data_IF_900012219870
#
_entry.id   IF_900012219870
#
_cell.length_a   1.000
_cell.length_b   1.000
_cell.length_c   1.000
_cell.angle_alpha   90.00
_cell.angle_beta   90.00
_cell.angle_gamma   90.00
#
_symmetry.space_group_name_H-M   'P 1'
#
loop_
_entity.id
_entity.type
_entity.pdbx_description
1 polymer ?
#
# COMPACT_ATOMS: atom_id res chain seq x y z
N UNK A 1 7.17 3.70 -39.48
CA UNK A 1 7.34 3.49 -38.28
C UNK A 1 7.55 2.75 -37.59
N UNK A 2 8.67 2.78 -37.17
CA UNK A 2 9.24 1.63 -36.12
C UNK A 2 8.17 1.26 -35.31
N UNK A 3 8.19 -0.23 -35.43
CA UNK A 3 7.39 -0.91 -34.14
C UNK A 3 7.96 -0.22 -32.93
N UNK A 4 7.31 0.15 -32.10
CA UNK A 4 8.30 -0.06 -30.73
C UNK A 4 8.35 -1.59 -30.09
N UNK A 5 9.94 -1.65 -29.83
CA UNK A 5 10.25 -2.72 -29.22
C UNK A 5 9.76 -2.74 -27.63
N UNK A 6 9.34 -3.88 -27.50
CA UNK A 6 8.78 -4.73 -25.91
C UNK A 6 9.95 -4.43 -25.41
N UNK A 7 10.81 -4.79 -25.65
CA UNK A 7 12.28 -4.53 -25.07
C UNK A 7 13.20 -4.27 -25.64
N UNK A 8 14.15 -3.05 -24.64
CA UNK A 8 15.38 -2.37 -24.61
C UNK A 8 16.45 -3.27 -24.63
N UNK A 9 17.70 -3.42 -25.10
CA UNK A 9 19.12 -4.20 -24.73
C UNK A 9 19.27 -3.14 -23.25
N UNK A 10 18.96 -3.98 -22.16
CA UNK A 10 19.28 -3.18 -21.19
C UNK A 10 20.71 -3.98 -21.01
N UNK A 11 21.32 -3.12 -20.32
CA UNK A 11 22.83 -3.33 -19.35
C UNK A 11 22.58 -4.08 -17.85
N UNK A 12 23.48 -5.24 -17.87
CA UNK A 12 23.29 -5.92 -16.00
C UNK A 12 23.58 -4.81 -15.25
N UNK A 13 24.60 -3.89 -15.72
CA UNK A 13 25.38 -3.17 -14.76
C UNK A 13 24.43 -1.96 -13.99
N UNK A 14 23.61 -1.93 -14.65
CA UNK A 14 22.47 -0.51 -14.57
C UNK A 14 21.20 -1.17 -13.79
N UNK A 15 20.90 -2.57 -13.30
CA UNK A 15 20.56 -3.20 -12.65
C UNK A 15 20.48 -2.79 -11.13
N UNK A 16 19.35 -2.43 -10.69
CA UNK A 16 19.46 -1.96 -9.20
C UNK A 16 19.05 -3.49 -8.01
N UNK A 17 20.37 -3.63 -8.46
CA UNK A 17 20.70 -5.34 -7.46
C UNK A 17 20.00 -5.28 -5.61
N UNK A 18 20.69 -4.01 -5.31
CA UNK A 18 20.45 -3.67 -3.89
C UNK A 18 18.82 -3.27 -3.62
N UNK A 19 17.94 -2.59 -4.36
CA UNK A 19 16.09 -2.49 -4.39
C UNK A 19 16.03 -3.93 -4.24
N UNK A 20 16.63 -5.31 -5.06
CA UNK A 20 16.01 -6.61 -5.35
C UNK A 20 16.32 -7.36 -3.56
N UNK A 21 17.71 -7.13 -3.46
CA UNK A 21 17.91 -7.70 -2.41
C UNK A 21 17.16 -7.43 -1.20
N UNK A 22 16.83 -5.63 -1.03
CA UNK A 22 16.41 -5.35 0.02
C UNK A 22 15.03 -5.84 0.28
N UNK A 23 14.22 -5.79 -1.50
CA UNK A 23 12.69 -6.22 -1.00
C UNK A 23 12.53 -7.73 -1.11
N UNK A 24 13.60 -8.37 -1.21
CA UNK A 24 13.80 -9.93 -0.95
C UNK A 24 13.73 -10.41 0.63
N UNK A 25 14.85 -9.94 1.38
CA UNK A 25 15.15 -9.76 2.71
C UNK A 25 13.90 -9.47 3.63
N UNK A 26 13.31 -8.64 3.09
CA UNK A 26 12.00 -7.77 3.72
C UNK A 26 11.05 -9.20 3.46
N UNK A 27 10.92 -9.62 2.44
CA UNK A 27 9.70 -11.01 1.92
C UNK A 27 10.13 -11.88 2.56
N UNK A 28 11.03 -12.64 2.82
CA UNK A 28 11.66 -13.75 3.20
C UNK A 28 11.47 -13.31 5.08
N UNK A 29 11.90 -12.43 5.59
CA UNK A 29 11.44 -12.05 7.11
C UNK A 29 9.71 -12.48 6.93
N UNK A 30 9.10 -11.65 5.96
CA UNK A 30 7.41 -11.75 6.11
C UNK A 30 7.11 -13.33 5.83
N UNK A 31 7.71 -14.16 5.12
CA UNK A 31 7.32 -15.44 5.51
C UNK A 31 7.83 -16.28 6.57
N UNK A 32 8.57 -15.83 7.31
CA UNK A 32 9.22 -16.40 8.37
C UNK A 32 7.91 -15.99 9.56
N UNK A 33 7.97 -14.66 9.40
CA UNK A 33 6.47 -13.97 10.24
C UNK A 33 5.32 -14.64 10.18
N UNK A 34 5.25 -14.74 9.14
CA UNK A 34 3.96 -15.24 8.58
C UNK A 34 3.37 -16.92 9.08
N UNK A 35 4.59 -17.44 8.79
CA UNK A 35 4.90 -18.61 9.50
C UNK A 35 4.65 -19.03 10.62
N UNK A 36 5.07 -18.16 11.61
CA UNK A 36 5.06 -18.26 13.09
C UNK A 36 3.66 -17.65 13.50
N UNK A 37 2.90 -16.42 12.90
CA UNK A 37 1.58 -16.24 13.28
C UNK A 37 0.80 -17.33 12.70
N UNK A 38 0.74 -18.20 11.87
CA UNK A 38 -0.08 -19.04 11.37
C UNK A 38 0.60 -19.53 10.06
N UNK A 39 0.89 -21.23 10.49
CA UNK A 39 1.70 -22.16 9.77
C UNK A 39 0.71 -22.39 8.35
N UNK A 40 -0.63 -22.61 8.65
CA UNK A 40 -1.42 -22.76 7.17
C UNK A 40 -1.05 -21.73 6.18
N UNK A 41 -0.99 -20.55 6.04
CA UNK A 41 -0.47 -19.70 5.35
C UNK A 41 0.79 -19.16 5.00
N UNK A 42 1.74 -20.05 5.54
CA UNK A 42 3.43 -19.74 5.23
C UNK A 42 3.51 -20.77 4.10
N UNK A 43 2.61 -21.54 3.02
CA UNK A 43 2.87 -22.22 2.00
C UNK A 43 2.66 -20.91 0.93
N UNK A 44 1.66 -20.77 1.46
CA UNK A 44 1.17 -19.60 0.25
C UNK A 44 1.62 -18.35 0.05
N UNK A 45 2.38 -18.02 1.06
CA UNK A 45 2.84 -16.88 1.15
C UNK A 45 4.50 -17.09 0.34
N UNK A 46 5.14 -18.19 0.67
CA UNK A 46 6.40 -18.70 -0.05
C UNK A 46 6.02 -18.39 -1.99
N UNK A 47 4.50 -19.21 -2.27
CA UNK A 47 3.80 -19.41 -3.69
C UNK A 47 4.13 -18.11 -3.73
N UNK A 48 3.62 -17.31 -3.12
CA UNK A 48 3.10 -15.37 -3.57
C UNK A 48 4.71 -14.81 -3.73
N UNK A 49 5.39 -15.13 -2.54
CA UNK A 49 6.86 -14.66 -3.08
C UNK A 49 7.59 -15.06 -4.14
N UNK A 50 7.60 -16.28 -4.72
CA UNK A 50 8.05 -16.94 -6.05
C UNK A 50 7.62 -16.54 -7.25
N UNK A 51 6.19 -16.72 -7.04
CA UNK A 51 5.20 -15.57 -8.22
C UNK A 51 5.48 -14.06 -8.41
N UNK A 52 5.62 -13.54 -7.37
CA UNK A 52 6.17 -12.02 -7.16
C UNK A 52 7.54 -11.70 -7.67
N UNK A 53 8.45 -12.79 -7.62
CA UNK A 53 9.53 -12.40 -8.01
C UNK A 53 10.03 -12.95 -9.51
N UNK A 54 8.94 -14.10 -9.66
CA UNK A 54 8.60 -13.97 -11.25
C UNK A 54 8.08 -12.87 -12.32
N UNK A 55 7.26 -12.34 -11.42
CA UNK A 55 6.53 -11.39 -12.69
C UNK A 55 7.13 -10.08 -12.54
N UNK A 56 8.27 -9.64 -10.73
CA UNK A 56 8.60 -8.23 -11.04
C UNK A 56 9.94 -8.46 -11.96
N UNK A 57 10.43 -9.93 -12.11
CA UNK A 57 11.26 -9.93 -13.15
C UNK A 57 11.16 -9.71 -14.37
N UNK A 58 9.63 -10.45 -14.89
CA UNK A 58 9.14 -10.02 -16.10
C UNK A 58 8.85 -8.48 -16.29
N UNK A 59 8.22 -7.89 -15.63
CA UNK A 59 7.86 -6.68 -15.86
C UNK A 59 9.50 -5.39 -16.13
N UNK A 60 10.48 -5.47 -15.54
CA UNK A 60 11.77 -5.18 -15.01
C UNK A 60 12.16 -5.28 -15.97
N UNK A 61 12.28 -6.25 -17.23
CA UNK A 61 12.24 -6.10 -18.54
C UNK A 61 11.09 -5.59 -19.65
N UNK A 62 10.14 -5.25 -18.96
CA UNK A 62 8.99 -4.47 -19.99
C UNK A 62 9.26 -2.84 -20.00
N UNK A 63 9.63 -2.08 -21.27
CA UNK A 63 9.83 -0.88 -21.63
C UNK A 63 8.70 -0.04 -20.75
N UNK A 64 8.52 0.31 -19.25
CA UNK A 64 7.22 1.16 -18.68
C UNK A 64 6.68 2.44 -20.19
N UNK A 65 7.55 2.90 -21.25
CA UNK A 65 7.41 3.48 -21.80
C UNK A 65 6.06 3.38 -23.14
N UNK A 66 6.52 2.03 -23.45
CA UNK A 66 5.65 1.21 -24.45
C UNK A 66 4.19 1.59 -23.39
N UNK A 67 4.26 0.48 -22.13
CA UNK A 67 3.02 0.22 -21.41
C UNK A 67 2.28 1.56 -21.13
N UNK A 68 3.49 3.00 -20.93
CA UNK A 68 3.04 3.91 -20.50
C UNK A 68 1.61 4.98 -21.97
N UNK A 69 2.20 4.20 -23.26
CA UNK A 69 1.25 4.29 -24.08
C UNK A 69 0.01 3.53 -24.82
N UNK A 70 -0.06 3.05 -23.57
CA UNK A 70 -2.06 2.20 -23.42
C UNK A 70 -2.52 2.64 -22.26
N UNK A 71 -2.10 3.82 -21.51
CA UNK A 71 -2.48 4.76 -20.26
C UNK A 71 -4.11 4.64 -20.08
N UNK A 72 -4.81 5.20 -21.37
CA UNK A 72 -6.18 4.89 -21.12
C UNK A 72 -6.65 3.57 -20.78
N UNK A 73 -6.34 2.55 -21.54
CA UNK A 73 -6.59 1.34 -21.25
C UNK A 73 -6.21 0.99 -20.12
N UNK A 74 -5.07 0.93 -19.38
CA UNK A 74 -4.81 0.66 -17.85
C UNK A 74 -5.42 1.50 -16.89
N UNK A 75 -6.23 2.37 -17.01
CA UNK A 75 -7.36 3.12 -16.52
C UNK A 75 -8.60 2.31 -16.71
N UNK A 76 -8.79 2.33 -17.64
CA UNK A 76 -10.19 1.34 -17.88
C UNK A 76 -10.44 -0.21 -17.57
N UNK A 77 -8.88 -0.79 -17.61
CA UNK A 77 -8.67 -1.69 -16.92
C UNK A 77 -9.19 -1.83 -14.93
N UNK A 78 -8.52 -0.57 -14.28
CA UNK A 78 -7.89 -0.37 -13.85
C UNK A 78 -10.33 -0.15 -12.81
N UNK A 79 -10.73 0.46 -13.36
CA UNK A 79 -12.02 0.86 -13.63
C UNK A 79 -12.90 -0.21 -13.14
N UNK A 80 -12.68 -1.13 -14.74
CA UNK A 80 -13.30 -2.71 -14.81
C UNK A 80 -13.13 -3.37 -13.63
N UNK A 81 -12.20 -3.40 -13.26
CA UNK A 81 -11.74 -4.54 -12.07
C UNK A 81 -12.48 -3.92 -10.73
N UNK A 82 -12.40 -2.98 -10.63
CA UNK A 82 -13.21 -2.14 -9.02
C UNK A 82 -14.66 -2.46 -9.01
N UNK A 83 -14.95 -2.19 -10.84
CA UNK A 83 -16.98 -2.51 -10.74
C UNK A 83 -16.57 -3.75 -11.02
N UNK A 84 -15.92 -4.91 -11.48
CA UNK A 84 -16.22 -6.45 -11.34
C UNK A 84 -16.32 -6.82 -9.63
N UNK A 85 -15.50 -6.36 -8.97
CA UNK A 85 -15.75 -6.74 -7.81
C UNK A 85 -17.38 -6.64 -6.76
N UNK A 86 -17.43 -5.56 -7.17
CA UNK A 86 -19.40 -5.03 -6.59
C UNK A 86 -20.28 -5.76 -7.11
N UNK A 87 -20.10 -6.80 -8.81
CA UNK A 87 -20.89 -7.38 -8.80
C UNK A 87 -20.91 -8.95 -8.45
N UNK A 88 -19.34 -9.28 -8.42
CA UNK A 88 -19.34 -11.10 -7.87
C UNK A 88 -18.62 -10.50 -7.45
N UNK A 89 -18.07 -9.85 -6.38
CA UNK A 89 -17.39 -10.16 -5.06
C UNK A 89 -18.40 -11.13 -4.06
N UNK A 90 -17.77 -11.52 -3.35
CA UNK A 90 -17.83 -11.94 -2.16
C UNK A 90 -18.03 -11.19 -0.88
N UNK A 91 -19.09 -11.47 -0.35
CA UNK A 91 -19.36 -10.46 1.15
C UNK A 91 -18.42 -11.11 2.32
N UNK A 92 -17.63 -10.71 2.62
CA UNK A 92 -16.91 -11.52 4.08
C UNK A 92 -16.63 -9.98 5.07
N UNK A 93 -16.93 -10.21 6.22
CA UNK A 93 -17.40 -9.30 7.30
C UNK A 93 -18.05 -8.10 6.99
N UNK A 94 -19.46 -8.04 6.38
CA UNK A 94 -20.15 -7.29 5.05
C UNK A 94 -19.48 -5.94 4.64
N UNK A 95 -18.58 -6.36 3.43
CA UNK A 95 -17.18 -5.98 2.59
C UNK A 95 -17.58 -7.19 1.51
N UNK A 96 -17.91 -6.41 0.29
CA UNK A 96 -17.64 -7.31 -0.49
C UNK A 96 -15.93 -6.50 -1.26
N UNK A 97 -14.64 -6.99 -1.36
CA UNK A 97 -13.87 -6.36 -1.63
C UNK A 97 -12.82 -7.35 -2.20
N UNK A 98 -13.16 -8.84 -2.52
CA UNK A 98 -12.68 -10.16 -2.43
C UNK A 98 -13.11 -10.31 -3.69
N UNK A 99 -12.29 -11.49 -4.60
CA UNK A 99 -13.13 -12.20 -6.01
C UNK A 99 -12.32 -13.57 -5.54
N UNK A 100 -13.40 -14.39 -5.24
CA UNK A 100 -12.72 -15.93 -4.64
C UNK A 100 -12.43 -16.21 -6.12
N UNK A 101 -11.11 -16.79 -6.56
CA UNK A 101 -10.43 -17.70 -7.53
C UNK A 101 -10.32 -19.09 -7.25
N UNK A 102 -10.94 -19.85 -5.90
CA UNK A 102 -10.77 -20.77 -5.91
C UNK A 102 -9.47 -21.26 -4.90
N UNK A 103 -8.38 -20.90 -5.73
CA UNK A 103 -7.10 -21.43 -5.15
C UNK A 103 -6.53 -20.02 -4.14
N UNK A 104 -7.18 -18.88 -4.27
CA UNK A 104 -6.53 -17.86 -3.93
C UNK A 104 -7.80 -16.84 -4.06
N UNK A 105 -7.67 -15.57 -2.74
CA UNK A 105 -8.49 -14.56 -3.32
C UNK A 105 -7.87 -13.61 -4.04
N UNK A 106 -8.42 -12.74 -4.90
CA UNK A 106 -8.25 -11.21 -5.56
C UNK A 106 -8.88 -10.16 -5.40
N UNK A 107 -7.91 -9.32 -4.41
CA UNK A 107 -8.70 -8.20 -4.00
C UNK A 107 -7.58 -6.91 -5.71
N UNK A 108 -9.08 -6.22 -6.19
CA UNK A 108 -9.17 -5.48 -7.12
C UNK A 108 -8.09 -4.18 -7.05
N UNK A 109 -8.92 -3.63 -5.46
CA UNK A 109 -8.01 -2.43 -5.19
C UNK A 109 -6.76 -2.58 -4.79
N UNK A 110 -5.40 -3.71 -4.75
CA UNK A 110 -4.11 -3.48 -4.40
C UNK A 110 -3.91 -3.52 -5.54
N UNK A 111 -4.33 -3.96 -6.70
CA UNK A 111 -3.57 -3.87 -8.44
C UNK A 111 -4.39 -2.81 -9.26
N UNK A 112 -5.12 -1.94 -8.74
CA UNK A 112 -5.32 -0.47 -8.87
C UNK A 112 -4.65 0.43 -7.95
N UNK A 113 -4.30 0.41 -7.59
CA UNK A 113 -3.19 1.23 -6.73
C UNK A 113 -2.25 1.57 -7.76
N UNK A 114 -1.72 0.35 -7.99
CA UNK A 114 -0.55 0.50 -9.08
C UNK A 114 -0.37 0.91 -10.63
N UNK A 115 -2.07 0.69 -11.09
CA UNK A 115 -2.45 0.89 -12.35
C UNK A 115 -2.89 2.23 -12.49
N UNK A 116 -3.20 2.79 -11.10
CA UNK A 116 -3.51 4.13 -11.37
C UNK A 116 -2.26 5.19 -11.34
N UNK A 117 -0.81 4.49 -10.61
CA UNK A 117 0.16 4.88 -10.43
C UNK A 117 0.52 5.44 -12.27
N UNK A 118 0.40 4.22 -12.77
CA UNK A 118 0.69 4.12 -14.03
C UNK A 118 0.51 5.26 -15.10
N UNK A 119 -1.28 5.27 -14.63
CA UNK A 119 -1.90 5.84 -15.80
C UNK A 119 -2.18 7.34 -15.13
N UNK A 120 -1.33 7.97 -14.12
CA UNK A 120 -1.52 9.49 -13.59
C UNK A 120 -0.06 9.77 -14.14
N UNK A 121 0.79 9.06 -13.91
CA UNK A 121 2.30 9.34 -14.53
C UNK A 121 2.28 9.69 -16.16
N UNK A 122 1.77 8.90 -16.76
CA UNK A 122 1.63 9.53 -18.14
C UNK A 122 0.91 10.23 -18.01
N UNK A 123 -0.17 11.05 -17.18
CA UNK A 123 -1.10 12.09 -17.29
C UNK A 123 -0.57 13.17 -17.29
N UNK A 124 0.37 13.09 -15.94
CA UNK A 124 0.64 14.15 -15.71
C UNK A 124 1.97 14.38 -16.14
N UNK A 125 2.43 13.74 -16.99
CA UNK A 125 3.85 13.80 -17.96
C UNK A 125 2.93 14.92 -19.43
N UNK A 126 2.05 14.42 -19.57
CA UNK A 126 1.63 15.34 -21.13
C UNK A 126 1.07 16.45 -20.65
N UNK A 127 1.22 17.17 -19.04
CA UNK A 127 0.15 17.93 -18.61
C UNK A 127 1.25 19.26 -17.93
N UNK A 128 2.65 18.84 -18.30
CA UNK A 128 4.10 18.95 -16.89
C UNK A 128 3.82 20.87 -17.12
N UNK A 129 3.29 21.68 -18.46
CA UNK A 129 3.64 22.60 -18.99
C UNK A 129 2.18 23.20 -18.35
N UNK A 130 1.07 22.61 -18.20
CA UNK A 130 -0.13 23.18 -17.81
C UNK A 130 -0.85 22.46 -16.56
N UNK A 131 0.30 21.73 -15.67
CA UNK A 131 -0.61 21.34 -14.28
C UNK A 131 -1.14 22.13 -13.28
N UNK A 132 -0.68 23.73 -13.26
CA UNK A 132 -1.39 24.74 -12.53
C UNK A 132 -2.61 25.03 -13.45
N UNK A 133 -2.84 24.82 -14.29
CA UNK A 133 -4.02 25.59 -15.16
C UNK A 133 -5.50 24.83 -14.53
N UNK A 134 -6.65 25.66 -14.06
CA UNK A 134 -7.48 24.85 -13.18
C UNK A 134 -8.25 23.76 -13.69
N UNK A 135 -7.95 23.41 -15.14
CA UNK A 135 -8.87 22.87 -15.91
C UNK A 135 -8.46 21.22 -15.92
N UNK A 136 -6.63 21.45 -15.87
CA UNK A 136 -6.02 20.43 -15.77
C UNK A 136 -6.13 19.80 -14.02
N UNK A 137 -6.06 20.60 -13.27
CA UNK A 137 -6.85 19.91 -11.94
C UNK A 137 -8.09 19.67 -11.42
N UNK A 138 -8.89 19.80 -12.14
CA UNK A 138 -10.02 19.38 -12.38
C UNK A 138 -10.21 18.48 -13.12
N UNK A 139 -9.53 17.68 -14.36
CA UNK A 139 -9.55 16.61 -14.91
C UNK A 139 -8.67 15.64 -13.93
N UNK A 140 -7.78 16.04 -13.41
CA UNK A 140 -7.11 15.24 -12.48
C UNK A 140 -7.77 14.51 -11.12
N UNK A 141 -8.53 15.73 -10.79
CA UNK A 141 -9.51 15.53 -9.44
C UNK A 141 -10.68 14.59 -9.89
N UNK A 142 -11.37 14.56 -11.25
CA UNK A 142 -12.25 14.15 -11.42
C UNK A 142 -12.02 12.89 -11.81
N UNK A 143 -10.86 12.54 -12.61
CA UNK A 143 -10.33 11.59 -12.96
C UNK A 143 -9.87 9.87 -11.50
N UNK A 144 -8.97 11.14 -10.75
CA UNK A 144 -8.87 10.81 -9.06
C UNK A 144 -10.25 10.14 -8.76
N UNK A 145 -11.28 10.35 -8.83
CA UNK A 145 -12.52 10.91 -7.75
C UNK A 145 -12.99 9.68 -8.29
N UNK A 146 -13.47 9.01 -9.89
CA UNK A 146 -14.09 7.75 -9.73
C UNK A 146 -13.14 6.50 -9.65
N UNK A 147 -11.76 6.16 -9.36
CA UNK A 147 -11.72 4.91 -8.44
C UNK A 147 -11.58 5.37 -6.80
N UNK A 148 -11.68 6.39 -6.59
CA UNK A 148 -11.75 6.45 -4.96
C UNK A 148 -13.17 6.03 -4.46
N UNK A 149 -14.23 6.72 -5.58
CA UNK A 149 -15.37 7.07 -5.16
C UNK A 149 -15.82 4.86 -5.51
N UNK A 150 -15.11 4.46 -6.20
CA UNK A 150 -15.44 3.36 -6.55
C UNK A 150 -14.90 2.26 -5.00
N UNK A 151 -14.06 2.76 -4.49
CA UNK A 151 -13.19 1.94 -3.78
C UNK A 151 -14.00 2.35 -2.34
N UNK A 152 -14.42 3.31 -2.28
CA UNK A 152 -15.36 3.92 -1.19
C UNK A 152 -16.47 2.83 -1.03
N UNK A 153 -17.22 2.55 -2.16
CA UNK A 153 -18.10 1.80 -1.94
C UNK A 153 -18.22 0.26 -1.62
N UNK A 154 -16.81 0.11 -1.90
CA UNK A 154 -16.09 -1.14 -1.37
C UNK A 154 -16.45 -0.97 -0.19
N UNK A 155 -16.47 -0.56 1.24
CA UNK A 155 -16.81 -0.31 2.28
C UNK A 155 -14.84 0.04 2.56
N UNK A 156 -13.75 0.08 1.89
CA UNK A 156 -12.67 0.12 2.14
C UNK A 156 -12.11 1.12 2.20
N UNK A 157 -12.52 1.98 3.55
CA UNK A 157 -11.96 3.26 4.10
C UNK A 157 -10.79 3.13 3.71
N UNK A 158 -9.64 2.44 4.04
CA UNK A 158 -8.71 2.18 4.58
C UNK A 158 -7.80 2.26 3.28
N UNK A 159 -7.81 1.77 2.45
CA UNK A 159 -7.59 1.43 0.90
C UNK A 159 -7.64 2.87 0.29
N UNK A 160 -8.70 3.50 -0.09
CA UNK A 160 -9.09 4.65 -0.12
C UNK A 160 -8.26 5.55 0.24
N UNK A 161 -8.26 6.06 1.66
CA UNK A 161 -7.03 7.04 2.08
C UNK A 161 -6.00 6.72 1.83
N UNK A 162 -5.42 5.38 1.73
CA UNK A 162 -4.00 5.22 1.59
C UNK A 162 -3.80 5.80 -0.35
N UNK A 163 -4.71 5.76 -1.25
CA UNK A 163 -4.79 5.73 -2.84
C UNK A 163 -4.85 7.14 -2.70
N UNK A 164 -5.55 8.04 -2.01
CA UNK A 164 -5.62 9.04 -1.78
C UNK A 164 -4.51 9.97 -1.78
N UNK A 165 -3.73 9.84 -0.71
CA UNK A 165 -2.22 9.83 -0.52
C UNK A 165 -1.36 9.71 -1.31
N UNK A 166 -1.78 8.31 -2.14
CA UNK A 166 -0.49 7.93 -3.16
C UNK A 166 -1.01 9.26 -4.15
N UNK A 167 -1.82 9.54 -4.78
CA UNK A 167 -2.48 10.45 -5.94
C UNK A 167 -2.53 11.82 -5.19
N UNK A 168 -2.16 12.96 -4.15
CA UNK A 168 -2.05 13.79 -3.78
C UNK A 168 -0.59 13.78 -4.04
N UNK A 169 0.68 12.87 -3.68
CA UNK A 169 1.69 12.88 -4.09
C UNK A 169 1.70 12.84 -5.32
N UNK A 170 1.39 12.02 -6.11
CA UNK A 170 1.99 12.01 -7.64
C UNK A 170 1.65 13.53 -8.31
N UNK A 171 0.34 14.19 -7.63
CA UNK A 171 0.40 15.46 -8.45
C UNK A 171 1.30 16.72 -7.97
N UNK A 172 1.72 16.78 -6.59
CA UNK A 172 3.00 16.99 -6.29
C UNK A 172 4.23 16.87 -6.47
N UNK A 173 4.18 15.92 -7.21
CA UNK A 173 5.57 15.33 -7.34
C UNK A 173 5.48 15.79 -9.26
N UNK A 174 4.73 15.97 -9.39
CA UNK A 174 3.89 17.20 -11.31
C UNK A 174 4.10 17.76 -10.82
N UNK A 175 4.31 18.68 -10.05
CA UNK A 175 5.08 20.31 -10.19
C UNK A 175 3.53 20.85 -9.68
N UNK A 176 2.73 20.62 -8.98
CA UNK A 176 1.40 21.53 -8.45
C UNK A 176 1.99 22.23 -7.33
N UNK A 177 1.56 23.78 -7.48
CA UNK A 177 2.20 24.77 -6.89
C UNK A 177 1.78 24.96 -5.85
N UNK A 178 2.26 25.26 -4.71
CA UNK A 178 2.28 25.45 -3.10
C UNK A 178 1.43 26.47 -2.89
N UNK A 179 0.69 27.17 -3.48
CA UNK A 179 -0.45 28.14 -3.55
C UNK A 179 -1.39 26.99 -3.57
N UNK A 180 -1.63 26.19 -4.35
CA UNK A 180 -3.04 25.45 -4.48
C UNK A 180 -2.90 24.69 -3.31
N UNK A 181 -1.95 24.10 -3.01
CA UNK A 181 -1.75 22.71 -1.70
C UNK A 181 -1.65 23.68 -0.50
N UNK A 182 -1.23 24.62 -0.42
CA UNK A 182 -2.05 25.41 1.23
C UNK A 182 -3.36 25.77 1.30
N UNK A 183 -4.25 26.23 0.00
CA UNK A 183 -5.28 26.14 -0.44
C UNK A 183 -6.30 25.04 -0.16
N UNK A 184 -5.80 24.03 -0.61
CA UNK A 184 -6.32 22.97 0.15
C UNK A 184 -6.23 22.30 0.91
N UNK A 185 -5.28 22.54 1.69
CA UNK A 185 -4.83 22.41 3.31
C UNK A 185 -5.73 23.43 3.84
N UNK A 186 -5.26 24.14 3.67
CA UNK A 186 -6.41 25.34 4.69
C UNK A 186 -8.16 25.15 4.45
N UNK A 187 -8.66 24.52 3.43
CA UNK A 187 -10.04 23.81 3.44
C UNK A 187 -10.32 22.58 4.31
N UNK A 188 -9.36 21.42 3.82
CA UNK A 188 -9.18 20.24 4.22
C UNK A 188 -9.07 19.94 5.61
N UNK A 189 -8.24 20.90 6.69
CA UNK A 189 -7.86 21.03 7.73
C UNK A 189 -9.25 21.43 8.47
N UNK A 190 -9.96 22.37 8.44
CA UNK A 190 -11.58 22.47 9.02
C UNK A 190 -12.67 21.61 8.80
N UNK A 191 -12.45 21.35 7.55
CA UNK A 191 -13.44 19.99 7.26
C UNK A 191 -13.47 18.93 7.65
N UNK A 192 -12.63 18.06 8.04
CA UNK A 192 -11.53 17.22 8.65
C UNK A 192 -11.99 17.11 10.42
N UNK A 193 -12.37 18.63 11.14
CA UNK A 193 -12.33 18.72 12.25
C UNK A 193 -13.96 18.94 12.79
N UNK A 194 -14.61 19.56 11.53
CA UNK A 194 -16.07 19.75 11.47
C UNK A 194 -16.64 17.79 11.29
N UNK A 195 -15.56 17.05 9.97
CA UNK A 195 -16.46 15.76 10.17
C UNK A 195 -16.15 15.02 11.14
N UNK A 196 -15.10 15.09 11.69
CA UNK A 196 -14.58 14.25 13.17
C UNK A 196 -15.36 14.92 14.54
N UNK A 197 -15.90 16.00 14.38
CA UNK A 197 -16.68 16.46 15.40
C UNK A 197 -18.66 16.17 15.23
N UNK A 198 -18.38 15.48 13.96
CA UNK A 198 -20.26 14.54 13.65
C UNK A 198 -20.05 13.32 13.81
N UNK A 199 -19.15 12.79 13.26
CA UNK A 199 -18.44 11.23 13.54
C UNK A 199 -18.60 11.09 14.80
N UNK A 200 -18.14 11.49 15.92
CA UNK A 200 -18.43 11.25 17.14
C UNK A 200 -20.02 11.49 17.73
N UNK A 201 -20.86 11.95 17.13
CA UNK A 201 -22.05 12.24 17.52
C UNK A 201 -22.84 10.96 17.44
N UNK A 202 -23.83 10.30 18.40
CA UNK A 202 -24.09 8.56 18.64
C UNK A 202 -24.94 8.75 17.36
N UNK A 203 -25.93 9.79 16.82
CA UNK A 203 -26.56 9.57 15.76
C UNK A 203 -26.44 10.07 14.28
N UNK A 204 -25.35 9.85 14.20
CA UNK A 204 -24.69 10.43 12.95
C UNK A 204 -24.97 9.25 12.10
N UNK A 205 -25.15 9.50 10.35
CA UNK A 205 -25.39 8.50 9.46
C UNK A 205 -24.43 8.70 8.28
N UNK A 206 -23.21 9.10 8.52
CA UNK A 206 -22.29 9.62 7.61
C UNK A 206 -21.61 8.23 7.14
N UNK A 207 -21.28 7.39 8.31
CA UNK A 207 -20.50 5.96 8.68
C UNK A 207 -21.44 5.31 8.92
N UNK A 208 -21.42 3.89 8.85
CA UNK A 208 -21.63 3.01 8.68
C UNK A 208 -20.84 2.71 10.52
N UNK A 209 -22.00 2.20 11.33
CA UNK A 209 -21.59 1.83 12.92
C UNK A 209 -20.08 1.24 13.10
N UNK A 210 -20.00 0.01 11.85
CA UNK A 210 -18.69 -0.22 12.29
C UNK A 210 -17.24 0.57 11.93
N UNK A 211 -17.33 1.72 11.19
CA UNK A 211 -16.29 2.35 10.87
C UNK A 211 -16.44 3.60 11.72
N UNK A 212 -17.75 3.92 12.55
CA UNK A 212 -17.48 4.51 13.67
C UNK A 212 -17.20 3.93 15.52
N UNK A 213 -17.72 2.68 15.38
CA UNK A 213 -16.94 2.70 16.40
C UNK A 213 -15.40 1.98 16.39
N UNK A 214 -14.65 1.95 15.48
CA UNK A 214 -13.21 1.91 14.86
C UNK A 214 -12.81 3.58 15.34
N UNK A 215 -13.29 4.45 14.97
CA UNK A 215 -12.96 5.84 15.39
C UNK A 215 -12.87 6.02 17.12
N UNK A 216 -14.09 6.02 17.23
CA UNK A 216 -14.48 5.50 18.86
C UNK A 216 -13.73 5.05 19.82
N UNK A 217 -13.38 3.79 19.20
CA UNK A 217 -12.60 2.94 19.96
C UNK A 217 -11.45 3.40 20.23
N UNK A 218 -10.87 4.27 19.14
CA UNK A 218 -9.34 5.35 19.44
C UNK A 218 -9.49 6.40 19.86
N UNK A 219 -11.02 6.92 20.24
CA UNK A 219 -10.81 8.11 20.86
C UNK A 219 -10.63 7.96 22.11
N UNK A 220 -11.62 6.93 22.65
CA UNK A 220 -12.04 6.68 24.19
C UNK A 220 -11.62 5.20 24.42
N UNK A 221 -10.45 4.55 24.29
CA UNK A 221 -10.60 3.15 24.28
C UNK A 221 -10.89 2.70 25.30
N UNK A 222 -11.04 3.26 26.55
CA UNK A 222 -11.18 2.70 28.02
C UNK A 222 -12.50 2.09 27.59
N UNK A 223 -13.56 2.93 27.00
CA UNK A 223 -15.37 2.33 26.92
C UNK A 223 -15.46 1.36 26.06
N UNK A 224 -14.48 1.68 24.94
CA UNK A 224 -14.80 0.53 24.05
C UNK A 224 -13.61 -0.63 23.74
N UNK A 225 -13.22 -0.63 25.22
CA UNK A 225 -12.09 -1.94 25.65
C UNK A 225 -12.30 -3.59 25.05
N UNK A 226 -13.40 -4.19 24.95
CA UNK A 226 -13.90 -4.97 24.84
C UNK A 226 -14.38 -5.39 23.38
N UNK A 227 -14.34 -4.75 22.60
CA UNK A 227 -14.93 -4.25 20.94
C UNK A 227 -14.30 -3.56 20.16
N UNK A 228 -13.86 -2.70 19.69
CA UNK A 228 -13.02 -2.01 18.57
C UNK A 228 -11.70 -1.74 18.93
N UNK A 229 -11.39 -1.53 20.48
CA UNK A 229 -10.34 -1.33 20.78
C UNK A 229 -9.26 -2.75 21.35
N UNK A 230 -10.25 -3.34 21.06
CA UNK A 230 -9.09 -4.94 21.62
C UNK A 230 -8.22 -5.69 21.21
N UNK A 231 -7.93 -5.87 19.92
CA UNK A 231 -7.47 -6.25 18.71
C UNK A 231 -6.16 -4.88 19.10
N UNK A 232 -6.23 -3.27 18.78
CA UNK A 232 -5.28 -2.82 19.25
C UNK A 232 -4.47 -2.70 20.81
N UNK A 233 -5.18 -2.55 21.68
CA UNK A 233 -4.99 -2.81 22.76
C UNK A 233 -3.57 -4.35 23.05
N UNK A 234 -4.29 -5.40 22.41
CA UNK A 234 -3.36 -6.62 22.52
C UNK A 234 -2.01 -6.50 21.70
N UNK A 235 -2.55 -6.09 20.34
CA UNK A 235 -0.92 -5.34 19.60
C UNK A 235 0.13 -4.37 19.97
N UNK A 236 -0.58 -4.12 21.07
CA UNK A 236 -0.16 -2.83 21.81
C UNK A 236 1.14 -3.48 23.43
N UNK A 237 -0.35 -4.24 23.57
CA UNK A 237 1.14 -5.43 24.36
C UNK A 237 1.78 -6.68 23.74
N UNK A 238 1.72 -6.89 23.05
CA UNK A 238 2.42 -7.84 22.63
C UNK A 238 3.81 -7.74 21.82
N UNK A 239 3.74 -6.20 21.23
CA UNK A 239 4.68 -4.86 21.07
C UNK A 239 5.67 -5.03 22.07
N UNK A 240 4.93 -4.46 23.07
CA UNK A 240 5.90 -4.57 24.09
C UNK A 240 5.99 -5.36 25.13
N UNK A 241 5.51 -6.58 25.01
CA UNK A 241 6.12 -8.00 25.73
C UNK A 241 7.73 -8.54 25.28
N UNK A 242 7.75 -8.45 23.70
CA UNK A 242 8.92 -8.00 23.18
C UNK A 242 9.99 -7.89 23.43
N UNK A 243 10.21 -6.82 24.29
CA UNK A 243 11.15 -6.01 25.22
C UNK A 243 12.38 -5.72 23.70
N UNK A 244 13.66 -6.17 24.02
CA UNK A 244 14.75 -5.23 22.80
C UNK A 244 14.88 -6.66 21.69
N UNK A 245 14.97 -8.08 22.12
CA UNK A 245 15.32 -8.94 21.22
C UNK A 245 14.15 -10.39 21.08
N UNK A 246 13.03 -9.75 21.78
CA UNK A 246 12.13 -10.84 21.15
C UNK A 246 11.93 -11.92 22.16
N UNK A 247 10.67 -12.59 21.99
CA UNK A 247 10.69 -13.93 22.48
C UNK A 247 10.95 -15.12 21.73
N UNK A 248 11.46 -14.91 20.20
CA UNK A 248 11.89 -15.76 19.41
C UNK A 248 10.93 -16.06 18.67
N UNK A 249 11.31 -16.76 17.41
CA UNK A 249 10.43 -17.24 16.30
C UNK A 249 9.76 -18.37 16.19
N UNK A 250 8.29 -18.87 16.43
CA UNK A 250 7.53 -19.79 16.50
C UNK A 250 7.49 -20.09 18.52
N UNK A 251 7.46 -19.09 19.25
CA UNK A 251 7.05 -19.26 20.19
C UNK A 251 5.66 -19.82 20.77
N UNK A 252 5.29 -21.06 21.23
CA UNK A 252 4.45 -21.50 21.42
C UNK A 252 4.29 -21.44 22.72
N UNK A 253 4.83 -20.36 23.86
CA UNK A 253 4.10 -20.80 25.09
C UNK A 253 2.79 -19.61 24.87
N UNK A 254 2.11 -20.22 26.12
CA UNK A 254 0.80 -20.18 26.47
C UNK A 254 0.48 -18.35 26.31
N UNK A 255 1.39 -17.65 27.00
CA UNK A 255 1.55 -16.32 27.09
C UNK A 255 1.33 -15.46 25.51
N UNK A 256 2.26 -16.18 24.78
CA UNK A 256 2.02 -15.24 23.16
C UNK A 256 0.44 -14.93 22.83
N UNK A 257 0.71 -13.47 22.30
CA UNK A 257 -0.71 -13.15 21.45
C UNK A 257 -1.15 -14.24 20.71
N UNK A 258 -0.33 -14.89 19.51
CA UNK A 258 -1.35 -15.48 18.93
C UNK A 258 -1.96 -17.09 19.43
N UNK A 259 -0.85 -17.44 20.21
CA UNK A 259 -1.88 -18.70 20.55
C UNK A 259 -3.17 -18.49 22.05
N UNK A 260 -3.35 -17.36 22.26
CA UNK A 260 -4.56 -16.77 23.09
C UNK A 260 -5.68 -16.32 21.85
N UNK A 261 -5.20 -16.20 21.03
CA UNK A 261 -6.47 -15.65 20.22
C UNK A 261 -6.85 -14.45 20.36
N UNK A 262 -5.72 -13.81 21.05
CA UNK A 262 -5.84 -11.92 21.45
C UNK A 262 -6.18 -11.49 19.91
N UNK A 263 -5.62 -11.53 19.07
CA UNK A 263 -5.97 -10.72 17.79
C UNK A 263 -6.46 -11.59 16.82
N UNK A 264 -7.29 -11.17 15.79
CA UNK A 264 -8.16 -12.29 15.23
C UNK A 264 -7.12 -11.84 13.87
N UNK A 265 -6.96 -13.03 12.98
CA UNK A 265 -5.58 -12.94 12.00
C UNK A 265 -4.69 -12.28 12.04
N UNK A 266 -3.98 -12.14 13.02
CA UNK A 266 -2.48 -11.62 13.36
C UNK A 266 -1.44 -11.70 12.24
N UNK A 267 -1.62 -12.72 11.13
CA UNK A 267 -0.92 -12.85 9.84
C UNK A 267 -1.23 -11.24 8.78
N UNK A 268 -2.37 -10.69 9.19
CA UNK A 268 -3.16 -10.01 7.88
C UNK A 268 -2.55 -8.29 8.27
N UNK A 269 -3.79 -7.93 9.07
CA UNK A 269 -3.46 -6.32 9.06
C UNK A 269 -2.08 -6.35 10.81
N UNK A 270 -2.13 -7.06 11.59
CA UNK A 270 -1.66 -6.36 12.66
C UNK A 270 -0.17 -7.84 12.94
N UNK A 271 0.40 -8.08 11.81
CA UNK A 271 1.71 -8.60 11.38
C UNK A 271 2.69 -8.24 12.44
N UNK A 272 2.83 -6.81 11.93
CA UNK A 272 3.56 -6.06 13.31
C UNK A 272 3.69 -6.58 14.72
N UNK A 273 2.49 -6.63 15.39
CA UNK A 273 2.43 -7.51 16.13
C UNK A 273 3.38 -8.26 16.50
N UNK A 274 3.22 -9.25 15.66
CA UNK A 274 4.16 -10.55 16.33
C UNK A 274 5.82 -10.07 15.83
N UNK A 275 6.06 -9.49 14.71
CA UNK A 275 7.11 -8.94 14.56
C UNK A 275 7.77 -8.16 16.07
N UNK A 276 6.79 -7.14 16.61
CA UNK A 276 7.09 -6.75 18.00
C UNK A 276 7.62 -7.78 18.79
N UNK A 277 6.25 -8.74 18.91
CA UNK A 277 6.73 -10.02 20.15
C UNK A 277 7.84 -10.83 20.24
N UNK A 278 7.65 -11.45 18.91
CA UNK A 278 8.26 -12.46 18.60
C UNK A 278 10.30 -12.14 17.85
N UNK A 279 10.54 -11.27 17.56
CA UNK A 279 11.79 -10.46 17.29
C UNK A 279 12.03 -9.02 17.99
N UNK A 280 11.01 -8.91 18.96
CA UNK A 280 11.37 -7.24 20.01
C UNK A 280 11.84 -6.13 19.17
N UNK A 281 12.24 -4.79 20.17
CA UNK A 281 12.69 -3.45 18.84
C UNK A 281 13.44 -3.76 18.06
N UNK A 282 14.64 -4.64 18.23
CA UNK A 282 15.65 -5.25 16.98
C UNK A 282 15.13 -5.30 16.02
N UNK A 283 14.16 -6.38 16.15
CA UNK A 283 13.56 -7.27 14.80
C UNK A 283 12.59 -6.00 14.05
N UNK A 284 11.74 -5.34 14.82
CA UNK A 284 10.81 -4.14 14.50
C UNK A 284 11.53 -2.72 13.53
N UNK A 285 13.03 -2.66 14.18
CA UNK A 285 13.75 -1.66 13.67
C UNK A 285 14.37 -1.88 12.11
N UNK A 286 14.93 -3.41 12.41
CA UNK A 286 15.18 -4.15 11.24
C UNK A 286 14.14 -3.84 10.00
N UNK A 287 12.83 -4.41 10.20
CA UNK A 287 11.88 -4.32 9.04
C UNK A 287 11.83 -2.58 9.06
N UNK A 288 11.63 -1.88 9.58
CA UNK A 288 10.96 -0.73 9.40
C UNK A 288 12.65 0.16 8.68
N UNK A 289 14.14 -0.57 9.28
CA UNK A 289 15.30 -0.08 8.28
C UNK A 289 15.17 -0.29 6.82
N UNK A 290 14.46 -1.54 6.41
CA UNK A 290 14.39 -2.33 5.26
C UNK A 290 13.74 -1.69 4.18
N UNK A 291 12.02 -1.33 4.94
CA UNK A 291 10.72 -0.17 4.50
C UNK A 291 11.85 1.15 4.06
N UNK A 292 12.45 1.69 4.72
CA UNK A 292 12.88 3.00 4.73
C UNK A 292 14.07 2.84 3.63
N UNK A 293 14.70 1.65 3.75
CA UNK A 293 15.71 1.51 2.03
C UNK A 293 14.81 1.73 0.76
N UNK A 294 13.89 0.29 0.84
CA UNK A 294 13.08 0.38 -0.35
C UNK A 294 12.51 1.59 -0.89
N UNK A 295 12.13 2.36 0.19
CA UNK A 295 11.23 3.97 -0.13
C UNK A 295 12.23 4.92 -0.83
N UNK A 296 13.54 5.02 0.07
CA UNK A 296 14.77 5.54 -0.06
C UNK A 296 15.33 5.69 -2.00
N UNK A 297 15.55 4.32 -1.85
CA UNK A 297 16.17 3.75 -3.21
C UNK A 297 15.24 4.24 -4.82
N UNK A 298 13.66 3.43 -4.42
CA UNK A 298 12.82 3.76 -4.64
C UNK A 298 12.89 5.81 -5.62
N UNK A 299 12.95 6.25 -4.53
CA UNK A 299 13.32 7.88 -4.81
C UNK A 299 14.49 8.61 -5.70
N UNK A 300 15.59 7.24 -5.52
CA UNK A 300 16.81 8.11 -5.86
C UNK A 300 17.05 6.90 -7.47
N UNK A 301 15.84 6.23 -7.55
CA UNK A 301 15.87 6.00 -9.44
C UNK A 301 15.01 6.99 -9.75
N UNK A 302 13.99 7.17 -9.14
CA UNK A 302 13.04 8.29 -9.47
C UNK A 302 13.66 9.82 -9.86
N UNK A 303 14.71 9.79 -9.16
CA UNK A 303 15.53 10.92 -9.27
C UNK A 303 16.50 10.99 -10.73
N UNK A 304 16.98 9.62 -10.78
CA UNK A 304 17.47 9.62 -12.07
C UNK A 304 17.00 9.14 -13.00
N UNK A 305 15.26 9.54 -13.02
CA UNK A 305 14.86 8.97 -14.32
C UNK A 305 15.08 9.62 -15.70
N UNK A 306 14.69 9.58 -17.07
CA UNK A 306 15.18 9.99 -17.79
C UNK A 306 13.81 11.33 -18.12
N UNK A 307 12.82 10.91 -17.92
CA UNK A 307 11.64 11.68 -17.92
C UNK A 307 10.85 11.37 -16.65
N UNK A 308 10.05 12.68 -16.58
CA UNK A 308 8.87 12.83 -15.03
C UNK A 308 7.92 11.50 -15.07
N UNK A 309 7.52 11.23 -16.33
CA UNK A 309 6.84 9.65 -16.01
C UNK A 309 7.49 8.99 -14.89
N UNK A 310 9.24 8.11 -15.30
CA UNK A 310 9.58 7.81 -14.56
C UNK A 310 9.73 8.43 -13.17
N UNK A 311 9.83 9.40 -13.05
CA UNK A 311 10.40 9.99 -11.48
C UNK A 311 8.37 9.37 -11.01
N UNK A 312 7.37 10.13 -11.61
CA UNK A 312 6.24 9.84 -10.59
C UNK A 312 5.94 8.07 -10.62
N UNK A 313 5.97 7.46 -11.54
CA UNK A 313 6.41 5.80 -10.85
C UNK A 313 7.12 5.49 -9.88
N UNK A 314 8.58 5.60 -10.01
CA UNK A 314 9.26 5.66 -8.63
C UNK A 314 8.69 6.27 -7.35
N UNK A 315 8.83 7.57 -7.44
CA UNK A 315 8.38 8.14 -5.91
C UNK A 315 6.38 7.48 -5.43
N UNK A 316 6.21 7.64 -6.90
CA UNK A 316 4.57 6.85 -6.77
C UNK A 316 4.83 5.63 -5.96
N UNK A 317 5.46 4.63 -6.59
CA UNK A 317 5.17 3.24 -5.62
C UNK A 317 6.02 3.26 -4.25
N UNK A 318 7.13 3.87 -4.28
CA UNK A 318 7.91 4.33 -3.07
C UNK A 318 7.16 4.89 -1.94
N UNK A 319 6.09 5.55 -2.73
CA UNK A 319 4.96 6.84 -1.54
C UNK A 319 3.91 5.78 -1.16
N UNK A 320 3.96 4.96 -2.23
CA UNK A 320 2.61 4.17 -1.67
C UNK A 320 3.21 2.83 -0.45
N UNK A 321 4.52 2.41 -1.09
CA UNK A 321 5.16 1.82 0.17
C UNK A 321 5.08 2.33 1.36
N UNK A 322 5.81 3.33 1.33
CA UNK A 322 6.06 4.25 3.02
C UNK A 322 4.50 4.48 3.69
N UNK A 323 3.33 4.60 3.18
CA UNK A 323 1.93 5.45 3.14
C UNK A 323 1.62 3.74 3.87
N UNK A 324 1.49 2.84 2.84
CA UNK A 324 1.18 1.88 3.62
C UNK A 324 1.64 1.38 4.98
N UNK A 325 2.96 1.24 4.61
CA UNK A 325 3.67 0.86 5.95
C UNK A 325 3.85 1.43 7.05
N UNK A 326 3.64 3.07 7.01
CA UNK A 326 3.15 4.21 8.31
C UNK A 326 1.65 4.10 8.66
N UNK A 327 0.56 3.50 7.89
CA UNK A 327 -0.98 3.18 8.38
C UNK A 327 -0.50 2.03 9.09
N UNK A 328 0.34 0.93 8.54
CA UNK A 328 0.12 -0.48 9.29
C UNK A 328 0.72 -0.42 10.71
N UNK A 329 2.15 0.18 11.04
CA UNK A 329 2.71 -0.08 12.07
C UNK A 329 2.35 1.55 12.96
N UNK A 330 1.04 2.39 12.57
CA UNK A 330 0.78 3.03 13.01
C UNK A 330 -0.56 2.74 13.72
N UNK A 331 -1.18 1.15 13.11
CA UNK A 331 -2.19 1.01 14.07
C UNK A 331 -1.76 -0.30 14.81
N UNK A 332 -0.51 -0.58 14.45
CA UNK A 332 -0.23 -1.96 15.39
C UNK A 332 0.36 -1.17 16.75
N UNK A 333 0.74 0.04 16.57
CA UNK A 333 1.24 0.65 17.82
C UNK A 333 0.37 1.69 18.32
N UNK A 334 -1.06 1.65 18.02
CA UNK A 334 -1.94 2.46 18.50
C UNK A 334 -1.69 3.89 18.24
N UNK A 335 -1.05 4.09 17.32
CA UNK A 335 -0.76 5.69 16.94
C UNK A 335 -2.02 6.32 15.78
N UNK A 336 -2.71 5.08 14.89
CA UNK A 336 -3.53 5.60 14.15
C UNK A 336 -5.25 4.92 14.22
N UNK A 337 -6.51 5.03 14.08
CA UNK A 337 -7.30 4.00 14.65
C UNK A 337 -7.37 2.48 13.62
N UNK A 338 -7.98 1.90 13.73
CA UNK A 338 -7.88 0.11 13.45
C UNK A 338 -8.26 0.41 11.79
N UNK A 339 -7.41 0.38 10.86
CA UNK A 339 -7.61 0.58 9.35
C UNK A 339 -7.63 -0.57 8.47
N UNK A 340 -6.81 -2.07 9.12
CA UNK A 340 -6.88 -2.63 8.20
C UNK A 340 -6.37 -2.89 6.50
N UNK A 341 -5.05 -1.83 6.94
CA UNK A 341 -3.98 -2.40 5.73
C UNK A 341 -2.87 -3.23 5.86
N UNK A 342 -2.50 -4.36 4.93
CA UNK A 342 -1.64 -5.18 5.10
C UNK A 342 -0.10 -4.86 5.02
N UNK A 343 0.66 -4.64 5.65
CA UNK A 343 2.52 -3.87 6.17
C UNK A 343 3.15 -4.85 4.62
N UNK A 344 3.67 -3.99 3.53
CA UNK A 344 3.90 -4.13 2.35
C UNK A 344 5.21 -5.50 2.84
N UNK A 345 5.06 -6.34 1.50
CA UNK A 345 6.14 -6.97 1.48
C UNK A 345 5.89 -8.26 2.86
N UNK A 346 5.84 -8.00 4.24
CA UNK A 346 5.30 -8.91 5.17
C UNK A 346 4.22 -9.10 5.49
N UNK A 347 3.28 -8.58 5.49
CA UNK A 347 1.84 -9.50 6.14
C UNK A 347 1.20 -10.04 4.79
N UNK A 348 0.61 -11.17 5.01
CA UNK A 348 0.10 -12.27 4.15
C UNK A 348 -1.35 -11.69 2.91
N UNK A 349 -0.89 -12.03 2.07
CA UNK A 349 -1.85 -11.72 1.13
C UNK A 349 -1.53 -11.29 -0.41
N UNK A 350 -1.55 -12.65 -1.12
CA UNK A 350 -1.26 -12.70 -2.56
C UNK A 350 -0.92 -11.57 -3.15
N UNK A 351 -2.16 -11.04 -3.21
CA UNK A 351 -2.56 -9.91 -4.13
C UNK A 351 -1.74 -9.32 -3.90
N UNK A 352 -1.76 -8.54 -2.59
CA UNK A 352 -0.99 -6.96 -1.99
C UNK A 352 -0.01 -7.39 -3.10
N UNK A 353 0.91 -8.42 -2.18
CA UNK A 353 2.76 -9.14 -2.68
C UNK A 353 2.83 -8.58 -3.97
N UNK A 354 2.10 -9.64 -4.93
CA UNK A 354 2.24 -9.74 -6.06
C UNK A 354 1.99 -8.45 -6.55
N UNK A 355 0.74 -7.73 -6.53
CA UNK A 355 1.09 -5.71 -7.06
C UNK A 355 1.94 -5.17 -6.70
N UNK A 356 2.47 -5.07 -5.48
CA UNK A 356 3.47 -4.67 -5.42
C UNK A 356 4.67 -5.17 -5.75
N UNK A 357 5.56 -6.36 -5.80
CA UNK A 357 6.40 -6.59 -6.78
C UNK A 357 6.32 -6.72 -8.32
N UNK A 358 4.90 -6.58 -8.89
CA UNK A 358 4.33 -5.34 -10.23
C UNK A 358 5.57 -4.12 -9.82
N UNK A 359 4.64 -3.40 -8.76
CA UNK A 359 5.43 -1.74 -9.07
C UNK A 359 6.74 -1.70 -9.11
N UNK A 360 7.39 -2.45 -8.06
CA UNK A 360 8.86 -2.73 -8.20
C UNK A 360 9.71 -3.06 -9.44
N UNK A 361 8.97 -4.11 -10.27
CA UNK A 361 9.70 -4.22 -11.72
C UNK A 361 9.45 -2.88 -12.55
N UNK A 362 8.51 -2.31 -12.33
CA UNK A 362 8.31 -1.19 -13.38
C UNK A 362 9.47 -0.18 -12.94
N UNK A 363 9.66 0.35 -11.44
CA UNK A 363 10.73 0.65 -10.92
C UNK A 363 12.15 0.37 -11.06
N UNK A 364 12.24 -0.81 -11.18
CA UNK A 364 13.76 -1.90 -12.07
C UNK A 364 13.94 -1.29 -13.12
N UNK A 365 12.77 -1.03 -14.07
CA UNK A 365 12.88 -0.88 -15.51
C UNK A 365 12.94 0.59 -15.73
N UNK A 366 12.78 1.31 -15.10
CA UNK A 366 12.96 2.93 -14.81
C UNK A 366 14.45 3.16 -14.52
N UNK A 367 14.88 2.06 -13.32
CA UNK A 367 16.29 2.18 -13.45
C UNK A 367 17.56 1.72 -14.28
N UNK A 368 17.30 0.91 -14.77
CA UNK A 368 17.70 0.58 -16.16
C UNK A 368 17.73 1.33 -17.36
N UNK A 369 17.01 2.61 -17.62
CA UNK A 369 17.08 3.67 -18.17
C UNK A 369 17.49 4.74 -17.71
N UNK A 370 18.85 5.36 -17.14
CA UNK A 370 19.21 6.30 -16.87
C UNK A 370 18.91 7.36 -17.41
N UNK A 371 19.02 8.66 -17.38
CA UNK A 371 19.20 9.75 -17.75
C UNK A 371 20.66 9.59 -18.27
N UNK A 372 21.11 9.68 -19.56
CA UNK A 372 22.63 9.85 -20.18
C UNK A 372 23.04 11.29 -19.86
N UNK A 373 23.93 11.74 -18.99
CA UNK A 373 24.72 12.74 -18.77
C UNK A 373 24.50 13.39 -20.41
N UNK A 374 24.16 14.62 -20.64
CA UNK A 374 24.11 15.25 -21.38
C UNK A 374 25.64 16.04 -21.55
#
# INVERSE_FOLDING_TARGET
>A
VKLPRFTKPYRLKDYKFTLVISVLALSILGVLVVGSANESYQNKQIVGLVLGLAVMAVVSLIDYVWVLNMYWLIYGFSILSLLLVLFIGDEVNGATRWIDLGFTTFQPSELAKILLILFFAKFLMKHEEDINYRWTIIKYAALAGVPLALIIVEPNLSTTICTALVLCLLIYIGGLSYKFIGTVLLILIPTAIIFLSIVVQPDQKILKDYQQDRILAFLEPEKYASDGAYQQNNSEMAIGSGQLTGKGLNNNTTTSVKNGNFILEPQTDFIFAIVGEELGFIGSCVVIALILIIVIQCILIGVRSQDMAGKIICCGIGGLIGFQSFINIGVATKVLPNTGVPLPFVSYGLTSLVSLYIGIGFVLNVGLQPKKYQ
#
